data_IF_116756692960
#
_entry.id   IF_116756692960
#
_cell.length_a   1.000
_cell.length_b   1.000
_cell.length_c   1.000
_cell.angle_alpha   90.00
_cell.angle_beta   90.00
_cell.angle_gamma   90.00
#
_symmetry.space_group_name_H-M   'P 1'
#
loop_
_entity.id
_entity.type
_entity.pdbx_description
1 polymer ?
#
# COMPACT_ATOMS: atom_id res chain seq x y z
N UNK A 1 30.22 -27.86 -6.27
CA UNK A 1 29.03 -27.25 -5.67
C UNK A 1 28.78 -26.14 -5.31
N UNK A 2 27.82 -25.68 -6.82
CA UNK A 2 27.51 -24.55 -7.00
C UNK A 2 26.00 -24.14 -7.18
N UNK A 3 25.66 -23.05 -5.80
CA UNK A 3 24.30 -22.96 -5.62
C UNK A 3 24.51 -21.43 -4.70
N UNK A 4 25.13 -20.40 -5.45
CA UNK A 4 24.59 -18.86 -5.05
C UNK A 4 24.74 -18.42 -6.16
N UNK A 5 23.67 -18.49 -6.42
CA UNK A 5 23.17 -17.32 -7.82
C UNK A 5 21.89 -17.02 -8.11
N UNK A 6 21.67 -15.99 -6.43
CA UNK A 6 19.85 -15.88 -6.73
C UNK A 6 19.94 -14.63 -5.78
N UNK A 7 19.14 -13.72 -6.07
CA UNK A 7 18.47 -13.01 -4.60
C UNK A 7 18.93 -10.74 -5.06
N UNK A 8 19.77 -10.43 -5.94
CA UNK A 8 20.01 -9.48 -6.45
C UNK A 8 18.46 -8.73 -6.81
N UNK A 9 18.08 -9.12 -7.56
CA UNK A 9 16.60 -8.58 -8.17
C UNK A 9 15.64 -8.45 -7.18
N UNK A 10 15.39 -9.71 -6.21
CA UNK A 10 14.18 -9.63 -5.67
C UNK A 10 14.23 -8.91 -4.45
N UNK A 11 15.30 -8.35 -3.66
CA UNK A 11 15.57 -7.57 -2.65
C UNK A 11 15.56 -6.20 -3.16
N UNK A 12 15.54 -5.92 -4.08
CA UNK A 12 15.17 -4.38 -4.83
C UNK A 12 13.76 -4.50 -5.36
N UNK A 13 13.11 -5.15 -5.91
CA UNK A 13 11.51 -5.35 -5.95
C UNK A 13 10.64 -4.88 -4.36
N UNK A 14 11.22 -6.01 -3.50
CA UNK A 14 10.63 -5.83 -2.16
C UNK A 14 10.92 -4.37 -1.38
N UNK A 15 12.17 -4.30 -1.90
CA UNK A 15 12.34 -2.48 -1.08
C UNK A 15 11.44 -1.29 -1.61
N UNK A 16 11.41 -1.67 -3.41
CA UNK A 16 10.89 -0.56 -4.18
C UNK A 16 8.98 -0.53 -3.60
N UNK A 17 8.58 -1.57 -3.08
CA UNK A 17 8.19 -1.79 -3.07
C UNK A 17 6.85 -1.47 -1.91
N UNK A 18 7.82 -1.73 -0.62
CA UNK A 18 7.95 -1.06 0.39
C UNK A 18 7.89 0.38 0.48
N UNK A 19 9.27 0.62 -0.03
CA UNK A 19 9.25 2.24 -0.16
C UNK A 19 7.74 3.14 -0.53
N UNK A 20 7.22 2.26 -2.10
CA UNK A 20 6.41 3.09 -2.82
C UNK A 20 4.85 2.97 -1.94
N UNK A 21 4.80 2.16 -0.90
CA UNK A 21 3.56 2.03 0.07
C UNK A 21 3.99 3.11 1.07
N UNK A 22 5.22 2.89 1.63
CA UNK A 22 5.59 4.02 2.77
C UNK A 22 5.02 5.34 2.37
N UNK A 23 5.49 5.91 1.22
CA UNK A 23 5.46 7.21 0.70
C UNK A 23 3.85 7.15 -0.02
N UNK A 24 3.38 6.07 -0.01
CA UNK A 24 1.39 6.26 -0.13
C UNK A 24 0.80 6.34 1.41
N UNK A 25 0.94 5.82 2.07
CA UNK A 25 1.09 5.69 4.16
C UNK A 25 1.07 7.07 4.25
N UNK A 26 2.20 7.85 3.95
CA UNK A 26 2.80 8.71 4.68
C UNK A 26 1.73 9.94 4.10
N UNK A 27 1.52 10.13 2.44
CA UNK A 27 0.92 10.85 1.88
C UNK A 27 -0.62 10.69 2.47
N UNK A 28 -1.42 9.67 2.56
CA UNK A 28 -2.73 9.84 2.93
C UNK A 28 -2.93 10.85 4.72
N UNK A 29 -1.59 10.34 4.87
CA UNK A 29 -1.84 11.14 6.35
C UNK A 29 -1.50 12.78 6.28
N UNK A 30 -0.30 13.01 5.14
CA UNK A 30 -0.03 14.62 5.40
C UNK A 30 -1.14 15.41 4.46
N UNK A 31 -2.11 14.61 3.75
CA UNK A 31 -2.79 15.30 2.49
C UNK A 31 -4.28 15.09 3.72
N UNK A 32 -4.32 14.57 4.38
CA UNK A 32 -6.01 14.64 5.41
C UNK A 32 -6.30 16.31 6.02
N UNK A 33 -5.79 16.59 6.27
CA UNK A 33 -6.06 18.07 7.12
C UNK A 33 -6.53 19.21 5.55
N UNK A 34 -5.71 18.78 4.84
CA UNK A 34 -5.97 19.73 3.13
C UNK A 34 -7.36 19.02 2.78
N UNK A 35 -7.55 18.15 3.06
CA UNK A 35 -8.99 17.47 2.42
C UNK A 35 -10.31 17.59 2.84
N UNK A 36 -9.58 17.20 4.08
CA UNK A 36 -10.84 16.86 5.46
C UNK A 36 -10.74 18.09 6.55
N UNK A 37 -9.98 18.87 6.88
CA UNK A 37 -9.64 19.46 7.77
C UNK A 37 -9.85 18.41 9.12
N UNK A 38 -9.22 17.43 9.13
CA UNK A 38 -8.78 16.42 10.07
C UNK A 38 -7.61 16.04 10.14
N UNK A 39 -6.77 16.26 11.01
CA UNK A 39 -5.53 15.20 11.19
C UNK A 39 -5.25 14.32 11.42
N UNK A 40 -6.01 13.54 12.14
CA UNK A 40 -6.41 12.36 11.54
C UNK A 40 -7.20 11.72 10.89
N UNK A 41 -6.93 10.46 9.92
CA UNK A 41 -7.54 10.53 8.42
C UNK A 41 -9.23 9.90 8.76
N UNK A 42 -8.93 8.67 9.91
CA UNK A 42 -9.85 8.02 10.33
C UNK A 42 -11.16 8.96 10.86
N UNK A 43 -11.10 10.26 11.61
CA UNK A 43 -11.64 11.04 12.08
C UNK A 43 -12.51 12.07 11.16
N UNK A 44 -12.20 12.24 10.18
CA UNK A 44 -12.72 12.85 8.56
C UNK A 44 -14.12 12.49 8.35
N UNK A 45 -14.60 11.24 9.08
CA UNK A 45 -15.86 10.50 9.08
C UNK A 45 -16.01 10.24 7.53
N UNK A 46 -17.35 9.19 7.27
CA UNK A 46 -17.76 8.90 5.93
C UNK A 46 -16.46 7.81 5.26
N UNK A 47 -16.48 8.07 3.94
CA UNK A 47 -15.90 7.35 2.92
C UNK A 47 -14.24 7.59 2.93
N UNK A 48 -13.87 8.39 3.24
CA UNK A 48 -12.53 8.90 2.69
C UNK A 48 -11.40 8.47 2.83
N UNK A 49 -11.54 7.62 4.16
CA UNK A 49 -10.54 6.75 4.63
C UNK A 49 -10.53 5.66 3.83
N UNK A 50 -11.58 4.61 4.09
CA UNK A 50 -11.39 3.56 3.47
C UNK A 50 -10.90 3.70 2.17
N UNK A 51 -11.54 4.81 1.18
CA UNK A 51 -11.18 4.87 0.17
C UNK A 51 -10.03 5.25 -0.55
N UNK A 52 -9.56 6.22 0.41
CA UNK A 52 -7.79 6.43 -0.05
C UNK A 52 -7.07 5.63 0.21
N UNK A 53 -6.80 4.67 1.67
CA UNK A 53 -6.07 3.62 1.68
C UNK A 53 -6.57 2.49 0.38
N UNK A 54 -7.66 1.76 -0.39
CA UNK A 54 -7.80 1.37 -0.93
C UNK A 54 -7.66 1.39 -2.36
N UNK A 55 -7.71 2.99 -2.78
CA UNK A 55 -7.28 3.74 -3.92
C UNK A 55 -5.76 3.28 -3.73
N UNK A 56 -5.04 4.06 -2.93
CA UNK A 56 -3.40 3.90 -2.76
C UNK A 56 -2.64 2.65 -2.83
N UNK A 57 -3.86 1.55 -2.09
CA UNK A 57 -3.55 0.14 -2.10
C UNK A 57 -3.40 -0.43 -3.66
N UNK A 58 -4.79 0.39 -4.30
CA UNK A 58 -4.75 -0.28 -5.77
C UNK A 58 -3.86 0.21 -6.81
N UNK A 59 -3.54 1.34 -6.49
CA UNK A 59 -2.22 2.04 -7.44
C UNK A 59 -0.94 0.94 -7.23
N UNK A 60 -0.37 1.33 -5.88
CA UNK A 60 0.66 0.40 -5.74
C UNK A 60 0.45 -1.24 -6.07
N UNK A 61 -0.22 -2.03 -5.55
CA UNK A 61 -0.56 -3.29 -6.26
C UNK A 61 -0.11 -3.12 -7.96
N UNK A 62 -1.09 -2.46 -8.63
CA UNK A 62 -1.15 -2.78 -9.78
C UNK A 62 0.53 -2.24 -10.19
N UNK A 63 1.50 -1.19 -10.04
CA UNK A 63 3.04 -1.38 -9.94
C UNK A 63 3.65 -2.49 -9.76
N UNK A 64 3.27 -2.75 -8.12
CA UNK A 64 3.77 -4.55 -7.74
C UNK A 64 3.04 -4.96 -7.52
N UNK A 65 2.74 -6.42 -8.16
CA UNK A 65 1.95 -7.13 -8.49
C UNK A 65 2.25 -7.89 -7.25
N UNK A 66 3.68 -8.49 -7.19
CA UNK A 66 3.72 -9.71 -5.79
C UNK A 66 5.13 -9.44 -5.51
N UNK A 67 5.71 -9.62 -3.92
CA UNK A 67 4.98 -10.02 -2.97
C UNK A 67 4.37 -8.97 -2.63
N UNK A 68 2.49 -8.95 -1.99
CA UNK A 68 2.26 -7.84 -1.42
C UNK A 68 2.34 -7.70 0.16
N UNK A 69 2.89 -8.39 0.93
CA UNK A 69 3.24 -8.04 2.22
C UNK A 69 4.45 -6.91 2.52
N UNK A 70 5.16 -6.41 1.33
CA UNK A 70 6.12 -5.36 1.39
C UNK A 70 5.14 -4.29 1.36
N UNK A 71 3.99 -4.19 0.55
CA UNK A 71 3.37 -2.55 0.35
C UNK A 71 2.44 -2.81 1.78
N UNK A 72 1.67 -4.33 2.11
CA UNK A 72 1.23 -3.62 4.27
C UNK A 72 2.16 -3.11 4.89
N UNK A 73 3.39 -3.58 5.04
CA UNK A 73 4.88 -3.36 5.76
C UNK A 73 5.00 -1.58 5.82
N UNK A 74 5.26 -1.80 4.74
CA UNK A 74 5.37 -0.35 3.80
C UNK A 74 4.44 0.78 4.42
N UNK A 75 3.20 0.41 3.93
CA UNK A 75 1.76 1.73 4.47
C UNK A 75 1.65 1.40 5.90
N UNK A 76 2.43 0.60 6.81
CA UNK A 76 2.46 1.13 7.88
C UNK A 76 3.40 1.85 8.49
N UNK A 77 4.38 1.41 8.17
CA UNK A 77 5.63 2.03 8.65
C UNK A 77 5.67 3.85 8.18
N UNK A 78 5.04 4.10 6.68
CA UNK A 78 4.59 5.43 6.31
C UNK A 78 3.80 5.76 7.46
N UNK A 79 2.28 5.28 7.87
CA UNK A 79 1.36 5.86 8.80
C UNK A 79 2.00 6.52 10.03
N UNK A 80 2.55 5.04 10.39
CA UNK A 80 3.45 5.34 11.84
C UNK A 80 4.42 6.51 11.65
N UNK A 81 5.06 6.45 10.77
CA UNK A 81 6.54 7.56 10.95
C UNK A 81 5.67 9.01 10.80
N UNK A 82 4.55 9.09 9.88
CA UNK A 82 4.40 10.36 10.11
C UNK A 82 3.31 10.90 11.71
N UNK A 83 2.69 9.73 12.33
CA UNK A 83 1.98 9.79 13.11
C UNK A 83 3.01 10.35 14.15
N UNK A 84 4.25 9.64 14.41
CA UNK A 84 5.08 9.79 15.40
C UNK A 84 6.39 10.92 14.90
N UNK A 85 6.18 11.33 13.62
CA UNK A 85 7.06 12.85 13.34
C UNK A 85 6.09 14.18 13.09
N UNK A 86 4.93 13.80 13.67
CA UNK A 86 4.33 15.26 13.28
C UNK A 86 2.77 15.72 13.88
N UNK A 87 2.89 14.66 14.63
CA UNK A 87 1.46 14.38 16.34
C UNK A 87 2.13 14.64 17.14
N UNK A 88 1.59 14.97 18.00
CA UNK A 88 1.88 14.94 18.89
C UNK A 88 1.08 13.38 19.95
N UNK A 89 2.74 12.80 20.74
CA UNK A 89 2.13 11.62 21.37
C UNK A 89 1.57 12.09 22.18
N UNK A 90 0.44 11.03 23.08
CA UNK A 90 -0.32 10.98 23.94
C UNK A 90 -0.47 9.32 24.36
N UNK A 91 -1.16 9.57 25.44
CA UNK A 91 -1.22 7.99 26.21
C UNK A 91 -2.29 7.34 25.53
N UNK A 92 -2.47 7.68 24.62
CA UNK A 92 -3.48 6.53 23.46
C UNK A 92 -2.78 6.46 21.85
N UNK A 93 -1.15 6.63 21.75
CA UNK A 93 -0.56 6.53 21.13
C UNK A 93 -0.89 4.63 20.68
N UNK A 94 -0.79 3.95 21.58
CA UNK A 94 -0.67 2.22 21.35
C UNK A 94 -2.23 1.99 20.52
N UNK A 95 -3.43 2.92 20.89
CA UNK A 95 -4.57 2.56 20.35
C UNK A 95 -4.61 2.85 18.81
N UNK A 96 -3.79 4.16 18.93
CA UNK A 96 -3.53 5.02 17.22
C UNK A 96 -2.82 3.76 16.46
N UNK A 97 -1.64 2.86 17.11
CA UNK A 97 -1.23 1.83 16.41
C UNK A 97 -1.44 0.89 15.85
N UNK A 98 -2.94 0.34 16.36
CA UNK A 98 -3.41 -0.52 16.55
C UNK A 98 -4.22 -0.42 15.02
N UNK A 99 -5.05 0.79 15.18
CA UNK A 99 -5.64 1.54 14.35
C UNK A 99 -5.41 1.77 12.68
N UNK A 100 -3.83 1.95 12.99
CA UNK A 100 -3.00 1.81 11.55
C UNK A 100 -2.96 0.62 11.02
N UNK A 101 -2.52 0.00 11.71
CA UNK A 101 -2.36 -1.90 11.84
C UNK A 101 -3.84 -2.39 10.77
N UNK A 102 -4.85 -1.86 11.75
CA UNK A 102 -6.43 -2.63 11.24
C UNK A 102 -6.38 -2.11 10.07
N UNK A 103 -6.68 -0.50 9.68
CA UNK A 103 -7.00 -0.27 8.77
C UNK A 103 -6.16 -0.34 7.58
N UNK A 104 -5.06 -0.27 7.41
CA UNK A 104 -3.59 -1.25 6.62
C UNK A 104 -4.11 -2.04 5.99
N UNK A 105 -5.34 -3.16 6.51
CA UNK A 105 -5.71 -4.27 5.71
C UNK A 105 -6.55 -3.36 4.62
N UNK A 106 -7.13 -2.47 4.83
CA UNK A 106 -8.05 -1.80 3.56
C UNK A 106 -6.91 -1.33 2.31
N UNK A 107 -6.11 -0.77 2.46
CA UNK A 107 -4.83 -0.81 1.43
C UNK A 107 -4.63 -1.87 0.96
N UNK A 108 -3.74 -3.10 1.73
CA UNK A 108 -3.68 -4.42 1.25
C UNK A 108 -4.58 -5.28 0.40
N UNK A 109 -6.21 -5.15 0.68
CA UNK A 109 -6.74 -5.58 -0.14
C UNK A 109 -7.15 -5.00 -1.55
N UNK A 110 -7.06 -3.12 -1.30
CA UNK A 110 -6.62 -2.48 -2.38
C UNK A 110 -5.55 -3.21 -3.67
N UNK A 111 -4.41 -3.11 -2.69
CA UNK A 111 -3.39 -3.62 -3.62
C UNK A 111 -3.25 -4.93 -4.00
N UNK A 112 -3.94 -5.77 -3.66
CA UNK A 112 -4.40 -7.27 -4.12
C UNK A 112 -5.48 -7.15 -5.49
N UNK A 113 -6.48 -6.39 -4.82
CA UNK A 113 -6.90 -6.32 -6.66
C UNK A 113 -6.41 -5.34 -7.45
N UNK A 114 -5.69 -4.41 -7.49
CA UNK A 114 -4.44 -3.39 -8.43
C UNK A 114 -3.65 -4.89 -9.04
N UNK A 115 -3.06 -5.36 -8.07
CA UNK A 115 -2.16 -6.53 -8.62
C UNK A 115 -2.60 -7.74 -9.67
N UNK A 116 -4.06 -8.19 -8.84
CA UNK A 116 -5.19 -8.94 -9.93
C UNK A 116 -5.39 -8.67 -11.04
N UNK A 117 -6.00 -7.09 -10.99
CA UNK A 117 -6.10 -6.37 -12.38
C UNK A 117 -5.08 -6.51 -13.65
N UNK A 118 -3.56 -6.01 -12.73
CA UNK A 118 -2.70 -6.22 -13.75
C UNK A 118 -2.18 -7.45 -14.43
N UNK A 119 -2.13 -8.33 -13.34
CA UNK A 119 -1.73 -9.63 -14.22
C UNK A 119 -2.60 -10.11 -15.52
N UNK A 120 -3.79 -10.08 -14.61
CA UNK A 120 -4.72 -10.34 -16.00
C UNK A 120 -4.49 -9.59 -17.25
N UNK A 121 -4.74 -8.12 -16.94
CA UNK A 121 -4.05 -7.57 -18.33
C UNK A 121 -2.93 -7.92 -18.57
N UNK A 122 -2.28 -8.38 -18.60
CA UNK A 122 -0.52 -8.60 -18.80
C UNK A 122 -1.21 -10.32 -19.45
N UNK A 123 -1.88 -11.17 -19.07
CA UNK A 123 -2.19 -12.22 -19.80
C UNK A 123 -2.99 -12.28 -20.49
N UNK A 124 -4.11 -11.23 -20.88
CA UNK A 124 -4.81 -11.26 -22.24
C UNK A 124 -3.88 -10.58 -23.07
N UNK A 125 -2.93 -9.76 -23.17
CA UNK A 125 -2.07 -8.78 -23.74
C UNK A 125 -0.94 -10.12 -24.32
N UNK A 126 -0.89 -11.39 -24.14
CA UNK A 126 0.14 -12.38 -24.18
C UNK A 126 -0.35 -13.52 -25.30
N UNK A 127 -1.85 -13.47 -25.04
CA UNK A 127 -2.70 -14.46 -26.04
C UNK A 127 -2.44 -13.69 -27.25
N UNK A 128 -2.00 -15.13 -28.06
CA UNK A 128 -2.40 -14.75 -29.94
C UNK A 128 -3.62 -14.74 -30.20
N UNK A 129 -3.88 -14.51 -31.50
CA UNK A 129 -5.04 -14.16 -32.25
C UNK A 129 -5.39 -15.78 -32.17
N UNK A 130 -6.80 -16.38 -31.24
CA UNK A 130 -7.19 -17.37 -31.42
C UNK A 130 -8.01 -17.34 -33.29
N UNK A 131 -6.84 -18.53 -33.30
CA UNK A 131 -7.01 -18.11 -35.49
C UNK A 131 -8.29 -18.99 -35.36
N UNK A 132 -9.23 -18.32 -35.97
CA UNK A 132 -10.74 -18.97 -36.98
C UNK A 132 -10.12 -19.67 -37.83
N UNK A 133 -10.24 -21.09 -36.91
CA UNK A 133 -10.61 -21.80 -38.61
C UNK A 133 -11.41 -21.72 -39.46
#
# INVERSE_FOLDING_TARGET
MAAVSDRPSMKRSVLRSFLLATLAGAAIWSLSPLLTGHVEPWDAGGLYHPVTLALGGGLCGSVSPKPLWPLYAGCVAGQVLYLLGWLPTGPLLPVGLVFVLLWSLVFLAGAYVGSRARTRWQTRKHQPPRGRA
#
